data_IF_960730849771
#
_entry.id   IF_960730849771
#
_cell.length_a   1.000
_cell.length_b   1.000
_cell.length_c   1.000
_cell.angle_alpha   90.00
_cell.angle_beta   90.00
_cell.angle_gamma   90.00
#
_symmetry.space_group_name_H-M   'P 1'
#
loop_
_entity.id
_entity.type
_entity.pdbx_description
1 polymer ?
#
# COMPACT_ATOMS: atom_id res chain seq x y z
N UNK A 1 -38.37 -45.34 0.42
CA UNK A 1 -37.77 -45.74 1.50
C UNK A 1 -38.12 -45.13 2.83
N UNK A 2 -38.72 -45.53 3.51
CA UNK A 2 -39.21 -44.62 4.80
C UNK A 2 -38.32 -43.78 5.74
N UNK A 3 -38.63 -42.46 6.09
CA UNK A 3 -38.30 -42.07 6.94
C UNK A 3 -37.20 -42.30 8.06
N UNK A 4 -36.43 -41.80 8.86
CA UNK A 4 -36.43 -41.78 9.94
C UNK A 4 -35.68 -40.28 10.48
N UNK A 5 -36.88 -39.16 11.10
CA UNK A 5 -36.15 -37.92 12.02
C UNK A 5 -36.13 -38.31 13.55
N UNK A 6 -35.41 -37.81 14.24
CA UNK A 6 -35.38 -38.12 15.44
C UNK A 6 -35.23 -36.75 16.26
N UNK A 7 -36.03 -36.49 16.74
CA UNK A 7 -36.38 -35.24 17.81
C UNK A 7 -36.57 -36.19 18.92
N UNK A 8 -35.58 -35.48 19.98
CA UNK A 8 -35.97 -35.25 21.64
C UNK A 8 -36.18 -33.96 22.21
N UNK A 9 -37.00 -34.24 23.09
CA UNK A 9 -37.31 -32.87 23.90
C UNK A 9 -37.27 -32.62 25.32
N UNK A 10 -37.09 -31.49 25.79
CA UNK A 10 -37.36 -31.61 27.51
C UNK A 10 -36.03 -32.01 28.26
N UNK A 11 -35.28 -31.27 29.43
CA UNK A 11 -35.79 -30.30 30.15
C UNK A 11 -35.69 -30.54 31.58
N UNK A 12 -35.43 -30.46 32.86
CA UNK A 12 -36.00 -28.86 33.21
C UNK A 12 -34.59 -28.31 34.60
N UNK A 13 -35.06 -26.73 34.52
CA UNK A 13 -34.97 -25.45 35.52
C UNK A 13 -33.67 -25.85 36.72
N UNK A 14 -32.90 -24.76 36.90
CA UNK A 14 -32.49 -24.26 38.22
C UNK A 14 -31.64 -23.41 37.80
N UNK A 15 -32.42 -22.01 39.39
CA UNK A 15 -31.93 -20.66 38.92
C UNK A 15 -31.17 -19.88 40.60
N UNK A 16 -30.10 -19.17 40.42
CA UNK A 16 -29.83 -18.32 41.30
C UNK A 16 -28.48 -18.19 41.31
N UNK A 17 -28.11 -16.50 40.70
CA UNK A 17 -27.73 -15.37 41.39
C UNK A 17 -26.31 -15.68 41.40
N UNK A 18 -25.54 -14.07 41.32
CA UNK A 18 -24.77 -13.67 41.68
C UNK A 18 -23.09 -13.27 41.45
N UNK A 19 -22.76 -12.32 40.87
CA UNK A 19 -21.32 -12.06 40.23
C UNK A 19 -21.24 -10.97 39.46
N UNK A 20 -20.49 -9.76 40.00
CA UNK A 20 -20.37 -8.34 39.62
C UNK A 20 -19.47 -8.60 38.32
N UNK A 21 -19.51 -7.65 37.43
CA UNK A 21 -18.17 -6.22 37.18
C UNK A 21 -18.63 -5.40 36.20
N UNK A 22 -18.84 -4.27 36.41
CA UNK A 22 -18.56 -2.96 35.71
C UNK A 22 -18.13 -3.28 33.92
N UNK A 23 -18.38 -3.19 33.25
CA UNK A 23 -17.84 -2.16 32.60
C UNK A 23 -18.70 -1.12 31.10
N UNK A 24 -18.15 0.17 30.88
CA UNK A 24 -18.93 1.15 30.69
C UNK A 24 -19.15 0.79 29.16
N UNK A 25 -20.40 1.58 28.31
CA UNK A 25 -20.67 1.84 27.37
C UNK A 25 -20.01 2.08 26.21
N UNK A 26 -19.82 1.87 24.86
CA UNK A 26 -19.88 3.18 23.96
C UNK A 26 -21.26 1.85 22.87
N UNK A 27 -22.25 2.62 23.13
CA UNK A 27 -23.75 2.55 21.73
C UNK A 27 -22.56 3.02 20.27
N UNK A 28 -23.08 2.66 19.06
CA UNK A 28 -24.19 2.39 19.09
C UNK A 28 -24.67 1.36 17.36
N UNK A 29 -25.86 1.15 17.71
CA UNK A 29 -26.99 -0.33 17.42
C UNK A 29 -27.32 -0.35 15.70
N UNK A 30 -27.46 -0.94 15.17
CA UNK A 30 -28.58 -0.84 14.38
C UNK A 30 -29.41 -0.26 12.63
N UNK A 31 -29.38 -0.27 11.73
CA UNK A 31 -30.57 -1.00 11.26
C UNK A 31 -30.63 -2.15 10.09
N UNK A 32 -31.96 -2.85 10.04
CA UNK A 32 -31.94 -3.80 9.39
C UNK A 32 -32.95 -3.58 8.36
N UNK A 33 -32.67 -4.68 7.08
CA UNK A 33 -33.72 -5.30 6.20
C UNK A 33 -34.21 -4.44 4.38
N UNK A 34 -34.53 -5.61 3.48
CA UNK A 34 -35.18 -5.90 2.76
C UNK A 34 -34.33 -4.98 1.20
N UNK A 35 -34.16 -6.42 0.34
CA UNK A 35 -35.10 -6.31 -0.76
C UNK A 35 -34.92 -7.61 -1.58
N UNK A 36 -35.96 -7.70 -2.55
CA UNK A 36 -36.36 -9.08 -3.68
C UNK A 36 -35.99 -9.10 -4.99
N UNK A 37 -35.73 -10.15 -5.91
CA UNK A 37 -34.89 -10.17 -6.85
C UNK A 37 -35.52 -9.37 -8.30
N UNK A 38 -35.13 -8.68 -9.00
CA UNK A 38 -35.11 -8.04 -10.66
C UNK A 38 -33.83 -8.34 -11.44
N UNK A 39 -33.14 -8.39 -11.10
CA UNK A 39 -31.19 -8.20 -12.06
C UNK A 39 -31.26 -9.74 -12.78
N UNK A 40 -31.87 -10.23 -12.56
CA UNK A 40 -31.30 -11.70 -13.08
C UNK A 40 -31.64 -12.06 -14.84
N UNK A 41 -32.68 -11.08 -15.16
CA UNK A 41 -33.03 -10.54 -17.05
C UNK A 41 -32.07 -10.32 -17.41
N UNK A 42 -31.66 -9.09 -17.08
CA UNK A 42 -30.50 -8.32 -17.65
C UNK A 42 -29.48 -8.73 -18.08
N UNK A 43 -29.08 -10.15 -17.06
CA UNK A 43 -27.49 -10.83 -17.46
C UNK A 43 -27.63 -11.84 -18.35
N UNK A 44 -29.28 -11.90 -18.87
CA UNK A 44 -28.95 -13.29 -19.73
C UNK A 44 -28.97 -12.50 -21.05
N UNK A 45 -29.50 -10.83 -21.30
CA UNK A 45 -29.69 -10.89 -22.66
C UNK A 45 -28.16 -10.29 -23.23
N UNK A 46 -27.43 -9.70 -21.87
CA UNK A 46 -26.15 -9.29 -21.88
C UNK A 46 -25.41 -10.75 -22.70
N UNK A 47 -25.54 -11.85 -22.66
CA UNK A 47 -24.85 -13.05 -22.66
C UNK A 47 -25.42 -13.66 -23.92
N UNK A 48 -26.49 -13.60 -24.76
CA UNK A 48 -27.03 -14.20 -25.77
C UNK A 48 -26.12 -12.73 -27.10
N UNK A 49 -26.10 -11.45 -26.49
CA UNK A 49 -25.67 -10.91 -27.63
C UNK A 49 -24.11 -10.90 -27.96
N UNK A 50 -23.42 -11.58 -27.12
CA UNK A 50 -22.16 -11.82 -27.20
C UNK A 50 -21.69 -13.26 -28.10
N UNK A 51 -22.82 -13.62 -28.55
CA UNK A 51 -22.50 -15.21 -29.27
C UNK A 51 -22.68 -14.98 -30.81
N UNK A 52 -23.06 -13.56 -31.59
CA UNK A 52 -23.20 -13.35 -32.43
C UNK A 52 -22.59 -12.04 -33.73
N UNK A 53 -21.83 -11.94 -32.96
CA UNK A 53 -20.18 -11.11 -33.59
C UNK A 53 -19.07 -12.09 -34.66
N UNK A 54 -19.11 -12.17 -35.81
CA UNK A 54 -18.22 -12.59 -36.71
C UNK A 54 -16.92 -12.26 -36.53
N UNK A 55 -15.70 -12.88 -36.54
CA UNK A 55 -14.34 -12.90 -36.61
C UNK A 55 -13.78 -11.55 -37.12
N UNK A 56 -14.22 -11.23 -38.11
CA UNK A 56 -13.84 -10.19 -39.17
C UNK A 56 -13.53 -8.66 -38.89
N UNK A 57 -14.13 -8.05 -37.55
CA UNK A 57 -14.16 -6.72 -36.83
C UNK A 57 -12.64 -6.69 -36.08
N UNK A 58 -11.96 -7.47 -35.11
CA UNK A 58 -10.86 -7.83 -34.63
C UNK A 58 -9.90 -6.59 -35.12
N UNK A 59 -9.74 -6.74 -36.84
CA UNK A 59 -8.71 -6.33 -37.32
C UNK A 59 -8.94 -5.12 -37.71
N UNK A 60 -9.64 -4.10 -37.28
CA UNK A 60 -9.64 -2.56 -37.79
C UNK A 60 -9.95 -1.67 -36.72
N UNK A 61 -9.41 -2.50 -35.32
CA UNK A 61 -9.47 -1.60 -34.04
C UNK A 61 -7.88 -1.05 -33.98
N UNK A 62 -6.62 -1.13 -34.90
CA UNK A 62 -5.45 -1.23 -34.40
C UNK A 62 -4.90 -0.19 -35.42
N UNK A 63 -5.97 0.41 -36.29
CA UNK A 63 -5.58 2.03 -37.26
C UNK A 63 -5.92 3.04 -36.98
N UNK A 64 -5.30 4.06 -36.61
CA UNK A 64 -5.51 5.17 -36.35
C UNK A 64 -5.50 5.58 -34.41
N UNK A 65 -4.38 5.61 -33.59
CA UNK A 65 -4.87 5.69 -32.06
C UNK A 65 -4.21 7.64 -32.61
N UNK A 66 -4.86 8.38 -32.46
CA UNK A 66 -4.12 9.57 -31.98
C UNK A 66 -3.56 9.65 -30.84
N UNK A 67 -1.88 10.14 -30.91
CA UNK A 67 -1.59 10.21 -29.33
C UNK A 67 -2.28 11.44 -28.43
N UNK A 68 -1.76 10.86 -27.09
CA UNK A 68 -2.39 11.63 -26.36
C UNK A 68 -1.36 12.81 -26.04
N UNK A 69 -1.61 13.88 -25.56
CA UNK A 69 -1.39 15.65 -24.99
C UNK A 69 0.26 14.60 -24.62
N UNK A 70 0.30 13.63 -23.20
CA UNK A 70 1.80 13.00 -22.40
C UNK A 70 2.27 12.57 -23.36
N UNK A 71 2.01 11.88 -24.44
CA UNK A 71 3.19 11.00 -25.32
C UNK A 71 3.69 11.79 -26.26
N UNK A 72 2.84 12.80 -26.72
CA UNK A 72 3.42 14.05 -27.64
C UNK A 72 4.29 14.88 -26.84
N UNK A 73 4.59 14.80 -25.52
CA UNK A 73 5.36 15.63 -24.43
C UNK A 73 6.53 14.79 -24.48
N UNK A 74 6.44 13.61 -24.06
CA UNK A 74 7.39 12.81 -23.83
C UNK A 74 8.06 12.27 -25.24
N UNK A 75 7.84 12.56 -26.45
CA UNK A 75 8.30 12.09 -27.78
C UNK A 75 8.97 13.77 -28.15
N UNK A 76 8.40 15.08 -27.59
CA UNK A 76 8.86 16.38 -27.69
C UNK A 76 10.09 16.54 -26.66
N UNK A 77 10.13 15.84 -25.69
CA UNK A 77 11.20 15.94 -24.94
C UNK A 77 13.13 14.81 -25.21
N UNK A 78 12.67 13.79 -26.02
CA UNK A 78 13.20 13.35 -26.76
C UNK A 78 14.14 13.82 -28.03
N UNK A 79 13.10 14.15 -28.68
CA UNK A 79 13.74 15.12 -29.92
C UNK A 79 14.49 16.26 -29.56
N UNK A 80 13.74 16.87 -28.15
CA UNK A 80 14.67 18.20 -27.76
C UNK A 80 16.25 17.60 -27.61
N UNK A 81 16.66 16.47 -26.57
CA UNK A 81 17.60 16.41 -26.24
C UNK A 81 18.33 16.10 -28.03
N UNK A 82 18.24 15.30 -28.77
CA UNK A 82 18.90 15.17 -30.06
C UNK A 82 19.13 16.44 -30.77
N UNK A 83 17.94 17.47 -30.67
CA UNK A 83 17.97 18.72 -31.29
C UNK A 83 18.26 19.87 -30.71
N UNK A 84 19.14 20.26 -29.42
CA UNK A 84 18.69 21.57 -28.99
C UNK A 84 18.59 22.56 -29.55
N UNK A 85 17.94 23.40 -29.22
CA UNK A 85 17.59 24.83 -29.64
C UNK A 85 16.16 24.31 -30.99
N UNK A 86 16.04 23.30 -31.15
CA UNK A 86 15.55 23.17 -32.47
C UNK A 86 14.03 23.68 -32.39
N UNK A 87 13.89 25.02 -33.25
CA UNK A 87 12.26 25.23 -33.83
C UNK A 87 11.02 24.69 -33.63
N UNK A 88 9.91 25.36 -33.92
CA UNK A 88 8.60 24.52 -33.85
C UNK A 88 8.57 23.61 -35.22
N UNK A 89 9.06 23.90 -36.11
CA UNK A 89 8.90 23.70 -37.74
C UNK A 89 10.00 21.98 -37.31
N UNK A 90 11.36 22.37 -36.98
CA UNK A 90 11.98 21.11 -37.04
C UNK A 90 11.87 19.84 -36.23
N UNK A 91 10.99 20.40 -34.88
CA UNK A 91 10.40 19.58 -33.68
C UNK A 91 9.15 18.79 -34.30
N UNK A 92 8.42 19.60 -35.09
CA UNK A 92 7.45 18.60 -35.92
C UNK A 92 7.47 17.78 -36.84
N UNK A 93 8.81 18.08 -37.74
CA UNK A 93 9.44 16.99 -38.37
C UNK A 93 9.85 16.21 -37.50
N UNK A 94 10.48 16.08 -36.79
CA UNK A 94 11.06 15.04 -36.13
C UNK A 94 10.10 14.50 -35.34
N UNK A 95 8.93 14.57 -35.27
CA UNK A 95 8.17 13.96 -34.31
C UNK A 95 7.29 13.26 -35.54
N UNK A 96 6.95 13.90 -36.77
CA UNK A 96 6.17 12.78 -37.91
C UNK A 96 7.43 12.02 -38.32
N UNK A 97 8.54 12.09 -38.18
CA UNK A 97 10.10 11.04 -38.80
C UNK A 97 10.29 10.02 -37.81
N UNK A 98 10.10 10.06 -36.58
CA UNK A 98 9.82 9.06 -35.39
C UNK A 98 9.09 8.53 -35.49
N UNK A 99 7.62 9.08 -35.72
CA UNK A 99 6.09 8.51 -35.25
C UNK A 99 5.52 8.71 -36.64
N UNK A 100 5.65 7.71 -37.73
CA UNK A 100 5.02 7.94 -38.82
C UNK A 100 4.18 7.14 -38.61
N UNK A 101 3.37 6.56 -37.67
CA UNK A 101 1.92 5.85 -37.71
C UNK A 101 0.73 6.66 -36.80
N UNK A 102 1.27 7.97 -36.15
CA UNK A 102 0.61 9.20 -35.91
C UNK A 102 -0.61 9.72 -36.67
N UNK A 103 -1.85 9.43 -36.19
CA UNK A 103 -2.60 10.05 -36.90
C UNK A 103 -4.06 10.62 -35.75
N UNK A 104 -4.31 11.94 -36.32
CA UNK A 104 -3.62 12.61 -37.37
C UNK A 104 -2.04 13.13 -36.63
N UNK A 105 -0.96 13.47 -37.81
CA UNK A 105 0.31 14.06 -37.86
C UNK A 105 -0.05 15.33 -36.69
N UNK A 106 1.23 15.20 -35.91
CA UNK A 106 1.36 16.18 -34.54
C UNK A 106 1.36 17.06 -35.55
N UNK A 107 1.18 18.66 -35.17
CA UNK A 107 0.97 19.91 -35.60
C UNK A 107 1.60 20.44 -34.64
N UNK A 108 2.53 21.84 -35.72
CA UNK A 108 2.85 23.23 -34.67
C UNK A 108 1.91 23.96 -33.72
N UNK A 109 0.75 23.94 -34.25
CA UNK A 109 -0.44 24.42 -33.34
C UNK A 109 0.01 23.69 -31.72
N UNK A 110 -0.49 22.46 -31.80
CA UNK A 110 -0.22 21.33 -30.65
C UNK A 110 1.35 21.61 -30.22
N UNK A 111 2.16 21.38 -30.56
CA UNK A 111 3.77 21.37 -30.04
C UNK A 111 3.64 22.71 -29.43
N UNK A 112 3.67 23.62 -29.88
CA UNK A 112 3.32 25.55 -29.69
C UNK A 112 2.51 25.13 -28.02
N UNK A 113 1.29 25.02 -27.89
CA UNK A 113 0.32 24.52 -27.23
C UNK A 113 0.75 23.90 -25.90
N UNK A 114 1.65 22.92 -26.54
CA UNK A 114 1.77 21.91 -25.33
C UNK A 114 3.73 22.42 -24.40
N UNK A 115 4.37 23.74 -25.44
CA UNK A 115 5.68 23.60 -24.86
C UNK A 115 4.70 25.47 -23.79
N UNK A 116 4.05 26.00 -23.90
CA UNK A 116 3.63 26.90 -23.16
C UNK A 116 3.05 26.12 -21.69
N UNK A 117 2.79 24.99 -21.57
CA UNK A 117 2.21 23.80 -20.41
C UNK A 117 3.40 23.59 -20.05
N UNK A 118 4.29 23.18 -20.49
CA UNK A 118 6.19 22.62 -19.66
C UNK A 118 6.63 24.29 -18.98
N UNK A 119 6.58 23.67 -17.63
CA UNK A 119 6.79 24.93 -16.79
C UNK A 119 8.41 25.06 -17.09
N UNK A 120 8.73 26.60 -17.75
CA UNK A 120 9.98 27.05 -17.95
C UNK A 120 11.27 26.70 -16.70
N UNK A 121 11.79 25.78 -17.01
CA UNK A 121 12.97 25.29 -15.79
C UNK A 121 14.18 26.18 -16.18
N UNK A 122 14.97 26.89 -15.07
CA UNK A 122 16.13 27.44 -15.02
C UNK A 122 17.25 26.54 -15.90
N UNK A 123 18.11 27.22 -16.60
CA UNK A 123 18.99 27.39 -16.89
C UNK A 123 20.59 25.95 -16.01
N UNK A 124 20.82 25.15 -16.42
CA UNK A 124 21.94 24.63 -15.55
C UNK A 124 22.45 23.42 -16.62
N UNK A 125 24.13 23.36 -16.96
CA UNK A 125 24.10 22.52 -18.54
C UNK A 125 24.53 20.98 -18.09
N UNK A 126 24.04 20.10 -19.19
CA UNK A 126 25.27 18.64 -19.41
C UNK A 126 25.80 18.22 -18.20
N UNK A 127 25.13 17.07 -18.11
CA UNK A 127 25.24 15.77 -17.21
C UNK A 127 26.45 15.01 -17.98
N UNK A 128 27.48 15.15 -17.78
CA UNK A 128 28.45 14.03 -18.21
C UNK A 128 27.47 12.46 -17.35
N UNK A 129 27.22 11.52 -18.27
CA UNK A 129 27.29 9.63 -17.52
C UNK A 129 27.84 9.54 -16.59
N UNK A 130 27.03 10.11 -15.20
CA UNK A 130 27.26 9.81 -14.05
C UNK A 130 27.10 8.59 -13.78
N UNK A 131 28.31 7.42 -13.00
CA UNK A 131 28.71 6.77 -12.38
C UNK A 131 27.54 6.47 -11.11
N UNK A 132 26.66 5.07 -11.37
CA UNK A 132 25.11 4.67 -10.96
C UNK A 132 25.46 5.19 -9.35
N UNK A 133 24.33 6.25 -8.83
CA UNK A 133 24.46 6.45 -7.28
C UNK A 133 22.55 5.41 -6.95
N UNK A 134 22.44 4.12 -7.54
CA UNK A 134 21.13 4.35 -7.39
C UNK A 134 21.06 3.07 -5.58
N UNK A 135 22.43 2.82 -4.91
CA UNK A 135 22.03 2.42 -3.88
C UNK A 135 21.65 3.51 -2.54
N UNK A 136 21.91 4.76 -3.05
CA UNK A 136 21.80 5.86 -2.63
C UNK A 136 20.38 5.84 -2.06
N UNK A 137 19.27 6.09 -2.41
CA UNK A 137 18.03 5.90 -2.31
C UNK A 137 17.46 5.14 -1.14
N UNK A 138 18.30 3.52 -1.43
CA UNK A 138 17.49 2.44 -0.37
C UNK A 138 18.38 2.88 1.07
N UNK A 139 19.24 2.94 1.24
CA UNK A 139 20.42 3.54 2.53
C UNK A 139 20.08 4.48 3.45
N UNK A 140 19.06 5.57 2.32
CA UNK A 140 18.89 6.63 2.86
C UNK A 140 17.39 6.64 3.43
N UNK A 141 16.71 5.57 3.13
CA UNK A 141 15.37 4.96 3.66
C UNK A 141 15.41 4.00 4.95
N UNK A 142 16.79 3.26 4.53
CA UNK A 142 16.97 2.94 5.90
C UNK A 142 17.56 3.78 7.04
N UNK A 143 18.20 4.81 6.88
CA UNK A 143 18.72 5.93 7.71
C UNK A 143 18.01 6.40 8.89
N UNK A 144 16.65 6.83 7.89
CA UNK A 144 15.52 7.44 8.15
C UNK A 144 14.64 6.68 8.97
N UNK A 145 14.68 5.42 8.72
CA UNK A 145 13.84 4.26 9.82
C UNK A 145 14.82 3.57 10.43
N UNK A 146 15.81 4.12 10.66
CA UNK A 146 16.64 3.96 12.00
C UNK A 146 16.87 4.52 12.96
N UNK A 147 17.17 5.79 12.53
CA UNK A 147 16.22 7.37 13.33
C UNK A 147 14.77 7.38 14.09
N UNK A 148 14.22 6.81 12.83
CA UNK A 148 12.47 6.55 13.74
C UNK A 148 12.28 5.28 14.53
N UNK A 149 13.07 4.41 14.81
CA UNK A 149 13.53 3.38 15.12
C UNK A 149 14.11 3.36 16.33
N UNK A 150 15.02 4.66 16.62
CA UNK A 150 15.77 4.97 17.60
C UNK A 150 15.17 4.50 18.84
N UNK A 151 15.87 4.61 20.45
CA UNK A 151 15.57 4.24 21.53
C UNK A 151 14.02 2.85 21.74
N UNK A 152 13.84 2.43 20.36
CA UNK A 152 13.18 0.53 20.67
C UNK A 152 11.88 1.13 19.99
N UNK A 153 10.81 -0.24 20.40
CA UNK A 153 9.65 0.08 20.23
C UNK A 153 8.51 1.21 20.55
N UNK A 154 8.63 1.47 22.24
CA UNK A 154 7.59 2.45 23.12
C UNK A 154 8.27 3.99 22.41
N UNK A 155 9.59 4.27 22.20
CA UNK A 155 9.83 5.41 21.32
C UNK A 155 9.40 5.30 19.89
N UNK A 156 9.34 4.25 18.89
CA UNK A 156 8.87 3.92 17.80
C UNK A 156 7.64 4.07 17.65
N UNK A 157 6.72 3.45 18.69
CA UNK A 157 5.56 4.08 18.83
C UNK A 157 4.75 5.05 19.15
N UNK A 158 5.62 6.43 20.54
CA UNK A 158 5.47 7.32 20.35
C UNK A 158 5.59 8.63 18.86
N UNK A 159 6.92 8.08 18.65
CA UNK A 159 7.09 8.87 17.12
C UNK A 159 5.94 9.02 15.83
N UNK A 160 5.39 7.30 16.06
CA UNK A 160 4.45 6.97 14.67
C UNK A 160 3.20 8.14 15.16
N UNK A 161 2.67 7.80 16.66
CA UNK A 161 1.60 8.33 16.77
C UNK A 161 1.27 10.00 16.68
N UNK A 162 2.79 10.76 16.32
CA UNK A 162 2.57 12.42 16.78
C UNK A 162 2.29 12.35 15.10
N UNK A 163 3.31 11.25 14.20
CA UNK A 163 3.20 11.14 12.96
C UNK A 163 1.68 11.25 12.02
N UNK A 164 1.21 10.10 12.76
CA UNK A 164 -0.09 10.02 12.40
C UNK A 164 -1.08 11.46 12.62
N UNK A 165 -1.15 11.79 13.61
CA UNK A 165 -2.06 12.43 14.45
C UNK A 165 -1.46 13.80 13.62
N UNK A 166 -0.45 14.43 13.15
CA UNK A 166 0.15 15.37 12.50
C UNK A 166 -0.98 15.49 10.88
N UNK A 167 -0.47 14.37 10.07
CA UNK A 167 -0.71 14.38 8.92
C UNK A 167 -2.62 14.18 8.78
N UNK A 168 -3.36 13.39 9.98
CA UNK A 168 -4.58 13.52 10.08
C UNK A 168 -5.00 15.38 10.02
N UNK A 169 -4.32 16.08 11.08
CA UNK A 169 -5.01 17.27 11.39
C UNK A 169 -4.58 18.08 9.93
N UNK A 170 -3.57 18.14 8.96
CA UNK A 170 -3.14 18.61 8.06
C UNK A 170 -4.34 18.57 6.63
N UNK A 171 -4.51 16.93 7.05
CA UNK A 171 -5.81 16.50 5.85
C UNK A 171 -7.21 17.21 6.13
N UNK A 172 -7.92 17.28 7.78
CA UNK A 172 -8.75 18.28 8.01
C UNK A 172 -8.94 19.22 7.15
N UNK A 173 -7.58 19.88 7.69
CA UNK A 173 -7.90 21.42 7.31
C UNK A 173 -8.28 21.66 6.05
N UNK A 174 -7.76 20.84 4.86
CA UNK A 174 -8.17 21.19 3.21
C UNK A 174 -9.12 20.50 3.07
N UNK A 175 -10.17 19.57 3.51
CA UNK A 175 -10.96 19.16 3.07
C UNK A 175 -12.28 18.96 3.38
N UNK A 176 -12.56 20.35 3.79
CA UNK A 176 -14.28 20.87 4.75
C UNK A 176 -14.21 19.51 5.89
N UNK A 177 -14.13 19.93 7.29
CA UNK A 177 -14.85 19.99 8.45
C UNK A 177 -13.77 20.29 9.18
N UNK A 178 -13.56 21.21 9.92
CA UNK A 178 -13.38 21.05 11.36
C UNK A 178 -14.14 21.00 12.43
N UNK A 179 -13.49 19.51 12.58
CA UNK A 179 -13.35 19.43 14.10
C UNK A 179 -11.69 19.90 14.72
N UNK A 180 -11.52 20.87 14.99
CA UNK A 180 -10.51 21.11 15.72
C UNK A 180 -9.91 20.20 16.38
N UNK A 181 -9.13 19.20 15.31
CA UNK A 181 -8.15 18.72 15.85
C UNK A 181 -7.29 19.57 16.96
N UNK A 182 -7.19 19.60 18.45
CA UNK A 182 -6.24 20.25 19.32
C UNK A 182 -4.97 20.28 19.01
N UNK A 183 -4.20 21.74 18.59
CA UNK A 183 -2.82 22.05 18.21
C UNK A 183 -2.19 21.10 18.45
N UNK A 184 -1.08 20.71 17.66
CA UNK A 184 -0.16 19.59 18.23
C UNK A 184 0.34 19.97 19.49
N UNK A 185 1.11 21.06 20.01
CA UNK A 185 0.96 21.72 21.23
C UNK A 185 0.41 21.70 22.61
N UNK A 186 -0.84 20.81 22.66
CA UNK A 186 -1.79 20.92 23.01
C UNK A 186 -2.31 19.24 24.13
N UNK A 187 -1.17 18.10 22.83
CA UNK A 187 -1.18 17.20 23.32
C UNK A 187 -0.04 16.61 24.16
N UNK A 188 -0.44 16.48 26.03
CA UNK A 188 0.47 16.25 26.73
C UNK A 188 1.19 14.94 26.78
N UNK A 189 2.44 14.45 27.49
CA UNK A 189 3.18 13.32 27.51
C UNK A 189 2.59 12.35 27.82
N UNK A 190 1.15 12.67 28.69
CA UNK A 190 0.18 11.31 29.03
C UNK A 190 -0.46 11.04 27.49
N UNK A 191 -1.53 11.79 26.93
CA UNK A 191 -2.15 11.42 25.61
C UNK A 191 -1.30 10.58 24.72
N UNK A 192 0.32 11.16 24.03
CA UNK A 192 0.54 10.68 23.39
C UNK A 192 1.35 9.07 23.94
N UNK A 193 1.66 8.39 25.61
CA UNK A 193 1.69 7.53 26.14
C UNK A 193 0.64 6.75 26.01
N UNK A 194 -1.15 7.05 26.57
CA UNK A 194 -2.18 6.44 25.84
C UNK A 194 -2.03 6.47 24.80
N UNK A 195 -1.66 7.37 23.82
CA UNK A 195 -1.66 6.92 21.96
C UNK A 195 -0.95 5.92 21.65
N UNK A 196 0.59 6.07 21.85
CA UNK A 196 1.91 5.01 21.86
C UNK A 196 1.07 3.54 22.23
N UNK A 197 0.64 3.53 23.01
CA UNK A 197 -0.15 1.45 23.34
C UNK A 197 -0.82 1.29 22.12
N UNK A 198 -1.51 2.35 21.52
CA UNK A 198 -2.34 2.23 20.40
C UNK A 198 -1.44 1.84 19.11
N UNK A 199 -0.53 2.20 18.81
CA UNK A 199 0.56 1.74 17.69
C UNK A 199 1.44 0.94 18.00
N UNK A 200 1.31 -0.26 17.39
CA UNK A 200 1.79 -1.41 17.63
C UNK A 200 3.26 -1.40 16.72
N UNK A 201 5.08 -1.11 17.15
CA UNK A 201 5.35 -0.83 16.22
C UNK A 201 5.63 -2.09 15.79
N UNK A 202 5.32 -3.21 15.97
CA UNK A 202 4.95 -4.72 15.46
C UNK A 202 3.77 -4.59 14.35
N UNK A 203 3.19 -3.52 14.02
CA UNK A 203 1.89 -3.26 13.05
C UNK A 203 2.12 -3.37 11.50
N UNK A 204 2.24 -4.48 10.67
CA UNK A 204 2.49 -4.66 9.05
C UNK A 204 2.22 -3.23 8.69
N UNK A 205 0.61 -3.68 8.79
CA UNK A 205 -0.68 -1.99 8.08
C UNK A 205 0.53 -0.38 8.80
N UNK A 206 0.78 -0.45 9.85
CA UNK A 206 1.56 0.81 9.97
C UNK A 206 2.91 1.12 9.49
N UNK A 207 3.70 -0.06 9.48
CA UNK A 207 5.02 -0.08 9.08
C UNK A 207 4.96 0.13 7.15
N UNK A 208 4.21 -0.42 6.46
CA UNK A 208 3.60 0.09 5.39
C UNK A 208 3.36 1.25 5.25
N UNK A 209 2.63 2.08 6.19
CA UNK A 209 1.78 3.05 5.97
C UNK A 209 3.38 3.78 5.80
N UNK A 210 3.97 4.10 6.81
CA UNK A 210 5.37 4.76 7.50
C UNK A 210 6.30 4.84 5.82
N UNK A 211 6.46 3.51 5.64
CA UNK A 211 7.00 3.55 4.31
C UNK A 211 6.93 3.90 3.12
N UNK A 212 5.35 3.97 2.70
CA UNK A 212 4.84 4.31 1.70
C UNK A 212 4.89 6.14 1.99
N UNK A 213 4.63 6.52 2.88
CA UNK A 213 4.47 8.32 3.05
C UNK A 213 6.09 8.35 3.07
N UNK A 214 7.04 7.97 3.18
CA UNK A 214 8.48 8.15 3.40
C UNK A 214 9.11 8.36 2.28
N UNK A 215 8.49 7.46 1.24
CA UNK A 215 8.64 7.47 0.00
C UNK A 215 8.15 8.45 -1.04
N UNK A 216 6.92 8.56 -1.05
CA UNK A 216 5.88 9.29 -2.02
C UNK A 216 6.36 10.73 -1.94
N UNK A 217 6.47 10.96 -3.68
CA UNK A 217 6.40 12.36 -3.59
C UNK A 217 5.31 13.23 -3.59
N UNK A 218 4.77 14.66 -2.93
CA UNK A 218 3.87 15.51 -2.43
C UNK A 218 2.96 15.31 -2.65
N UNK A 219 3.07 14.99 -4.81
CA UNK A 219 1.64 14.98 -5.43
C UNK A 219 0.98 13.33 -5.15
N UNK A 220 1.46 12.60 -4.46
CA UNK A 220 0.87 11.22 -4.49
C UNK A 220 0.84 10.85 -2.77
N UNK A 221 1.37 12.00 -1.87
CA UNK A 221 1.28 11.50 -0.66
C UNK A 221 -0.54 11.61 -0.22
N UNK A 222 -1.31 11.84 -0.85
CA UNK A 222 -2.66 12.31 -0.69
C UNK A 222 -2.93 10.51 -1.09
N UNK A 223 -2.92 10.22 -2.38
CA UNK A 223 -2.92 8.80 -2.80
C UNK A 223 -2.48 7.51 -1.64
N UNK A 224 -1.28 7.79 -0.96
CA UNK A 224 -0.58 6.95 -0.17
C UNK A 224 -1.38 6.93 1.36
N UNK A 225 -2.01 8.40 2.03
CA UNK A 225 -2.62 8.21 2.82
C UNK A 225 -4.14 8.03 2.53
N UNK A 226 -4.83 7.91 1.85
CA UNK A 226 -5.85 7.42 0.68
C UNK A 226 -5.75 5.85 0.92
N UNK A 227 -4.96 5.35 0.30
CA UNK A 227 -5.16 4.32 0.91
C UNK A 227 -4.45 2.88 1.96
N UNK A 228 -3.92 4.06 2.98
CA UNK A 228 -4.01 2.90 4.17
C UNK A 228 -4.64 3.79 5.28
N UNK A 229 -5.40 4.97 5.14
CA UNK A 229 -6.32 5.16 6.10
C UNK A 229 -8.16 4.79 5.77
N UNK A 230 -8.66 4.35 6.79
CA UNK A 230 -10.18 3.74 6.51
C UNK A 230 -11.21 5.24 6.68
N UNK A 231 -10.41 6.02 7.54
CA UNK A 231 -11.19 7.32 7.85
C UNK A 231 -11.37 8.04 6.34
N UNK A 232 -9.95 8.03 5.15
CA UNK A 232 -10.16 8.63 3.71
C UNK A 232 -10.42 7.75 2.81
N UNK A 233 -11.45 6.07 3.26
CA UNK A 233 -12.44 5.65 2.54
C UNK A 233 -11.34 4.72 2.04
N UNK A 234 -10.24 4.65 1.78
CA UNK A 234 -9.04 3.71 1.34
C UNK A 234 -8.28 2.05 2.29
N UNK A 235 -9.21 2.07 2.72
CA UNK A 235 -8.96 0.04 3.50
C UNK A 235 -10.27 -0.09 2.72
N UNK A 236 -10.18 -1.60 1.78
CA UNK A 236 -11.13 -2.65 1.39
C UNK A 236 -12.21 -2.51 1.95
N UNK A 237 -13.69 -2.48 1.84
CA UNK A 237 -14.43 -3.41 2.37
C UNK A 237 -14.88 -5.12 2.04
N UNK A 238 -16.06 -5.58 2.37
CA UNK A 238 -16.42 -6.73 1.88
C UNK A 238 -16.89 -6.47 0.36
N UNK A 239 -18.00 -5.34 0.01
CA UNK A 239 -18.26 -4.83 -1.17
C UNK A 239 -17.10 -4.72 -2.49
N UNK A 240 -15.99 -3.98 -2.16
CA UNK A 240 -14.59 -3.99 -2.67
C UNK A 240 -14.43 -4.90 -3.11
N UNK A 241 -13.81 -5.87 -2.37
CA UNK A 241 -13.01 -7.75 -2.46
C UNK A 241 -14.82 -7.95 -3.69
N UNK A 242 -15.36 -7.80 -3.54
CA UNK A 242 -16.49 -8.83 -3.49
C UNK A 242 -16.73 -8.25 -5.70
N UNK A 243 -16.39 -6.82 -5.37
CA UNK A 243 -16.58 -5.94 -7.24
C UNK A 243 -15.11 -6.17 -8.10
N UNK A 244 -14.13 -5.95 -7.13
CA UNK A 244 -12.83 -5.98 -8.12
C UNK A 244 -11.92 -7.27 -7.83
N UNK A 245 -11.17 -7.33 -8.73
CA UNK A 245 -10.45 -8.39 -8.94
C UNK A 245 -9.09 -8.00 -7.58
N UNK A 246 -8.68 -9.17 -7.23
CA UNK A 246 -7.04 -9.24 -6.98
C UNK A 246 -6.21 -8.73 -7.45
N UNK A 247 -5.41 -7.98 -7.04
CA UNK A 247 -4.85 -6.93 -7.74
C UNK A 247 -2.97 -7.73 -8.19
N UNK A 248 -2.55 -7.75 -9.22
CA UNK A 248 -1.23 -8.74 -9.97
C UNK A 248 -0.86 -7.85 -9.26
N UNK A 249 0.18 -8.67 -8.43
CA UNK A 249 1.45 -8.01 -7.71
C UNK A 249 2.73 -8.35 -8.38
N UNK A 250 2.89 -9.57 -8.79
CA UNK A 250 4.12 -9.97 -9.61
C UNK A 250 4.06 -9.10 -11.09
N UNK A 251 2.98 -8.53 -11.50
CA UNK A 251 2.87 -8.13 -12.58
C UNK A 251 3.37 -6.33 -12.39
N UNK A 252 3.20 -6.18 -11.16
CA UNK A 252 3.49 -5.07 -10.56
C UNK A 252 4.97 -4.87 -10.34
N UNK A 253 5.84 -5.88 -9.45
CA UNK A 253 7.26 -5.88 -9.40
C UNK A 253 7.79 -6.14 -10.58
N UNK A 254 7.36 -6.89 -12.01
CA UNK A 254 7.72 -7.08 -12.66
C UNK A 254 8.01 -5.47 -14.04
N UNK A 255 6.94 -4.53 -13.79
CA UNK A 255 7.20 -3.16 -14.14
C UNK A 255 8.07 -2.62 -13.36
N UNK A 256 8.34 -2.68 -12.11
CA UNK A 256 8.97 -1.79 -11.44
C UNK A 256 11.00 -2.28 -11.69
N UNK A 257 10.89 -3.56 -12.04
CA UNK A 257 11.90 -4.10 -12.37
C UNK A 257 12.48 -3.79 -13.43
N UNK A 258 11.34 -3.62 -14.74
CA UNK A 258 11.87 -3.29 -16.04
C UNK A 258 12.45 -1.56 -15.59
N UNK A 259 11.55 -1.04 -15.17
CA UNK A 259 11.85 1.21 -14.56
C UNK A 259 13.63 0.86 -13.81
N UNK A 260 13.83 -0.45 -13.05
CA UNK A 260 14.91 -0.10 -12.38
C UNK A 260 16.49 -0.32 -13.48
N UNK A 261 15.85 -1.79 -14.43
CA UNK A 261 16.70 -2.18 -15.64
C UNK A 261 17.05 -1.34 -16.97
N UNK A 262 15.99 -0.36 -16.96
CA UNK A 262 16.16 0.23 -18.28
C UNK A 262 15.99 1.80 -18.20
N UNK A 263 15.61 2.68 -17.05
CA UNK A 263 15.52 3.64 -17.09
C UNK A 263 16.37 3.94 -15.51
N UNK A 264 16.98 3.41 -14.79
CA UNK A 264 17.75 3.76 -13.61
C UNK A 264 16.85 3.95 -12.23
N UNK A 265 15.53 3.93 -12.40
CA UNK A 265 14.29 4.69 -11.18
C UNK A 265 14.20 3.28 -9.90
N UNK A 266 14.04 3.95 -9.02
CA UNK A 266 13.94 3.42 -8.12
C UNK A 266 12.42 3.60 -7.73
N UNK A 267 11.52 2.39 -7.31
CA UNK A 267 9.76 1.88 -7.60
C UNK A 267 9.39 1.62 -5.96
N UNK A 268 8.58 1.81 -5.02
CA UNK A 268 8.19 1.52 -3.68
C UNK A 268 6.89 1.10 -4.78
N UNK A 269 6.58 -0.66 -4.12
CA UNK A 269 5.30 -1.30 -4.29
C UNK A 269 4.23 -1.45 -3.05
N UNK A 270 3.71 -0.79 -2.17
CA UNK A 270 3.24 -0.96 -1.53
C UNK A 270 1.89 -2.10 -1.69
N UNK A 271 2.25 -3.62 -0.68
CA UNK A 271 1.14 -4.55 -1.25
C UNK A 271 0.55 -4.85 0.47
N UNK A 272 -0.98 -5.08 0.18
CA UNK A 272 -1.60 -5.82 1.44
C UNK A 272 -2.78 -6.75 0.74
N UNK A 273 -1.75 -8.08 1.63
CA UNK A 273 -2.68 -9.07 1.68
C UNK A 273 -3.94 -9.50 2.73
N UNK A 274 -4.82 -8.84 1.85
CA UNK A 274 -6.19 -8.79 2.78
C UNK A 274 -7.06 -10.12 3.19
N UNK A 275 -7.36 -10.41 4.52
CA UNK A 275 -8.20 -11.81 4.50
C UNK A 275 -9.46 -11.51 4.54
N UNK A 276 -10.28 -11.95 3.43
CA UNK A 276 -11.49 -12.06 2.91
C UNK A 276 -12.50 -12.45 3.98
N UNK A 277 -12.10 -13.45 4.89
CA UNK A 277 -12.75 -13.76 6.11
C UNK A 277 -13.17 -13.35 7.07
N UNK A 278 -12.25 -12.55 7.01
CA UNK A 278 -12.50 -11.15 8.65
C UNK A 278 -13.25 -10.58 7.89
N UNK A 279 -12.90 -9.47 6.70
CA UNK A 279 -13.60 -8.75 6.65
C UNK A 279 -15.43 -9.20 6.47
N UNK A 280 -15.63 -10.45 6.39
CA UNK A 280 -16.86 -10.92 6.14
C UNK A 280 -17.42 -11.41 7.43
N UNK A 281 -16.68 -11.73 8.27
CA UNK A 281 -17.49 -12.36 9.60
C UNK A 281 -17.37 -11.35 10.84
N UNK A 282 -16.32 -10.34 10.61
CA UNK A 282 -15.92 -9.31 12.03
C UNK A 282 -15.03 -10.25 12.33
N UNK A 283 -14.42 -9.70 13.32
CA UNK A 283 -12.71 -10.27 13.88
C UNK A 283 -12.93 -10.66 15.03
N UNK A 284 -13.58 -10.89 15.90
CA UNK A 284 -13.45 -11.14 17.63
C UNK A 284 -13.42 -12.40 17.79
N UNK A 285 -13.53 -13.51 16.71
CA UNK A 285 -13.07 -15.18 17.18
C UNK A 285 -12.45 -15.63 16.90
N UNK A 286 -11.64 -14.61 15.46
CA UNK A 286 -10.43 -15.36 14.89
C UNK A 286 -9.01 -14.82 14.80
N UNK A 287 -7.79 -14.85 14.71
CA UNK A 287 -6.31 -13.87 13.65
C UNK A 287 -6.93 -14.25 12.57
N UNK A 288 -6.33 -12.78 12.02
CA UNK A 288 -6.12 -12.70 10.61
C UNK A 288 -4.82 -12.83 10.41
N UNK A 289 -4.89 -14.02 9.08
CA UNK A 289 -3.39 -13.69 7.97
C UNK A 289 -3.12 -12.48 7.69
N UNK A 290 -4.36 -11.28 7.82
CA UNK A 290 -3.85 -9.81 6.77
C UNK A 290 -2.02 -9.38 7.27
N UNK A 291 -2.05 -9.17 6.10
CA UNK A 291 0.00 -8.87 6.27
C UNK A 291 -0.06 -7.67 4.68
N UNK A 292 0.84 -6.35 5.08
CA UNK A 292 1.21 -5.46 4.75
C UNK A 292 2.40 -5.53 4.52
N UNK A 293 3.08 -4.93 3.72
CA UNK A 293 4.68 -4.83 3.57
C UNK A 293 4.86 -4.22 2.10
N UNK A 294 6.10 -3.28 2.09
CA UNK A 294 6.68 -2.05 0.90
C UNK A 294 7.81 -2.95 0.46
N UNK A 295 7.94 -3.36 -1.14
CA UNK A 295 8.93 -3.09 -1.99
C UNK A 295 9.23 -2.43 -2.22
N UNK A 296 11.50 -2.32 -1.73
CA UNK A 296 11.44 -1.27 -3.06
C UNK A 296 12.45 -2.14 -4.45
N UNK A 297 11.94 -1.40 -5.25
CA UNK A 297 12.84 -2.37 -6.62
C UNK A 297 13.79 -0.98 -7.01
N UNK A 298 15.26 -1.10 -7.18
CA UNK A 298 15.85 -0.59 -7.84
C UNK A 298 16.84 -0.98 -8.48
N UNK A 299 17.86 -0.46 -9.52
CA UNK A 299 18.79 -0.81 -10.07
C UNK A 299 19.44 -1.88 -9.06
N UNK A 300 19.88 -1.73 -7.77
CA UNK A 300 20.68 -2.09 -6.75
C UNK A 300 20.27 -3.88 -6.37
N UNK A 301 18.89 -3.89 -6.81
CA UNK A 301 17.79 -5.12 -6.64
C UNK A 301 16.63 -4.59 -5.90
N UNK A 302 16.13 -5.80 -5.20
CA UNK A 302 14.93 -5.37 -4.33
C UNK A 302 15.19 -5.51 -2.81
N UNK A 303 14.27 -4.88 -2.38
CA UNK A 303 14.26 -5.05 -0.26
C UNK A 303 12.77 -5.29 -0.33
N UNK A 304 12.31 -6.36 0.34
CA UNK A 304 11.14 -6.26 1.28
C UNK A 304 11.33 -5.99 2.69
N UNK A 305 10.99 -4.57 2.83
CA UNK A 305 10.22 -4.26 4.45
C UNK A 305 9.14 -4.04 4.73
N UNK A 306 9.12 -4.74 5.97
CA UNK A 306 7.60 -5.19 6.57
C UNK A 306 8.07 -5.47 8.10
N UNK A 307 6.84 -5.54 8.81
CA UNK A 307 6.33 -5.90 10.22
C UNK A 307 5.60 -6.92 10.69
N UNK A 308 5.53 -7.61 11.55
CA UNK A 308 4.37 -8.28 11.74
C UNK A 308 4.01 -8.39 13.07
N UNK A 309 2.49 -7.80 12.66
CA UNK A 309 1.10 -8.24 13.73
C UNK A 309 1.28 -7.79 15.26
N UNK A 310 0.56 -8.31 15.98
CA UNK A 310 0.85 -7.98 17.12
C UNK A 310 1.81 -8.52 18.07
N UNK A 311 2.20 -9.97 17.31
CA UNK A 311 2.61 -11.23 17.42
C UNK A 311 4.38 -11.64 17.19
N UNK A 312 4.82 -10.85 16.29
CA UNK A 312 6.18 -10.78 16.21
C UNK A 312 7.01 -9.55 16.04
N UNK A 313 8.19 -9.64 14.70
CA UNK A 313 8.77 -8.33 14.69
C UNK A 313 8.56 -7.19 14.22
N UNK A 314 9.20 -6.29 15.13
CA UNK A 314 8.77 -4.65 14.89
C UNK A 314 9.32 -4.16 13.29
N UNK A 315 9.26 -3.54 13.01
CA UNK A 315 9.86 -2.88 11.79
C UNK A 315 11.41 -2.54 12.06
N UNK A 316 11.66 -2.13 13.25
CA UNK A 316 13.35 -2.03 13.70
C UNK A 316 14.11 -3.30 13.55
N UNK A 317 12.89 -4.53 13.85
CA UNK A 317 13.73 -5.88 14.17
C UNK A 317 13.93 -6.54 12.85
N UNK A 318 12.85 -5.73 11.87
CA UNK A 318 12.76 -6.51 10.51
C UNK A 318 14.16 -5.95 9.70
N UNK A 319 14.75 -4.53 9.89
CA UNK A 319 15.69 -4.10 9.20
C UNK A 319 16.79 -4.84 9.80
N UNK A 320 16.97 -5.48 10.84
CA UNK A 320 18.25 -6.50 11.29
C UNK A 320 17.90 -7.61 10.53
N UNK A 321 17.23 -8.25 9.99
CA UNK A 321 16.67 -9.85 9.79
C UNK A 321 17.27 -9.75 8.25
N UNK A 322 17.69 -11.31 7.77
CA UNK A 322 17.91 -11.21 6.37
C UNK A 322 16.75 -11.25 5.66
N UNK A 323 15.61 -11.03 6.45
CA UNK A 323 14.28 -10.97 5.37
C UNK A 323 14.38 -9.43 5.00
N UNK A 324 15.10 -8.95 5.20
CA UNK A 324 15.09 -7.25 4.70
C UNK A 324 16.29 -7.15 3.92
N UNK A 325 17.36 -8.31 3.98
CA UNK A 325 18.26 -7.67 2.95
C UNK A 325 17.77 -7.54 1.37
N UNK A 326 18.86 -6.59 0.71
CA UNK A 326 19.26 -6.59 -0.61
C UNK A 326 19.19 -7.75 -1.28
N UNK A 327 17.88 -8.07 -1.98
CA UNK A 327 18.10 -9.38 -3.02
C UNK A 327 18.24 -9.13 -4.47
N UNK A 328 18.65 -10.06 -5.10
CA UNK A 328 18.72 -9.32 -6.74
C UNK A 328 17.35 -9.11 -7.33
N UNK A 329 17.64 -8.89 -8.33
CA UNK A 329 15.87 -8.80 -9.10
C UNK A 329 15.44 -9.80 -9.79
N UNK A 330 16.58 -10.94 -9.82
CA UNK A 330 15.75 -12.49 -10.14
C UNK A 330 15.55 -12.71 -9.16
N UNK A 331 16.32 -13.19 -7.41
CA UNK A 331 15.65 -13.55 -6.05
C UNK A 331 14.25 -12.72 -6.00
N UNK A 332 14.20 -11.44 -6.05
CA UNK A 332 12.53 -10.74 -6.33
C UNK A 332 12.07 -11.09 -7.29
N UNK A 333 11.96 -11.62 -8.05
CA UNK A 333 11.18 -12.33 -8.96
C UNK A 333 10.44 -14.03 -8.56
N UNK A 334 11.56 -14.58 -7.79
CA UNK A 334 11.06 -15.38 -7.48
C UNK A 334 10.13 -15.55 -6.06
N UNK A 335 10.44 -14.35 -5.52
CA UNK A 335 9.40 -14.09 -3.64
C UNK A 335 8.44 -13.64 -4.64
N UNK A 336 8.39 -12.99 -5.51
CA UNK A 336 6.79 -12.63 -6.30
C UNK A 336 6.40 -13.87 -7.19
N UNK A 337 6.90 -14.23 -7.34
CA UNK A 337 5.95 -15.67 -7.50
C UNK A 337 5.93 -17.01 -6.26
N UNK A 338 6.16 -16.83 -5.65
CA UNK A 338 5.81 -17.39 -4.11
C UNK A 338 4.89 -16.54 -3.75
N UNK A 339 4.74 -15.19 -3.54
CA UNK A 339 3.69 -14.12 -3.26
C UNK A 339 2.72 -14.57 -4.37
N UNK A 340 2.62 -14.52 -5.28
CA UNK A 340 1.50 -15.00 -6.60
C UNK A 340 0.96 -16.15 -6.10
N UNK A 341 1.50 -17.23 -6.01
CA UNK A 341 1.15 -18.35 -5.60
C UNK A 341 0.09 -18.46 -4.13
N UNK A 342 1.00 -17.73 -3.30
CA UNK A 342 0.17 -17.86 -1.83
C UNK A 342 -1.56 -17.16 -2.17
N UNK A 343 -0.52 -15.59 -2.46
CA UNK A 343 -2.39 -15.18 -2.89
C UNK A 343 -3.74 -16.17 -3.93
N UNK A 344 -3.16 -17.18 -4.43
CA UNK A 344 -4.11 -17.65 -5.27
C UNK A 344 -4.93 -19.24 -4.82
N UNK A 345 -3.76 -19.53 -3.60
CA UNK A 345 -4.54 -20.94 -2.40
C UNK A 345 -5.82 -20.31 -1.87
N UNK A 346 -6.55 -21.35 -2.09
CA UNK A 346 -7.77 -21.23 -1.28
C UNK A 346 -8.12 -22.59 -0.73
N UNK A 347 -8.73 -22.60 0.55
CA UNK A 347 -8.83 -23.67 1.85
C UNK A 347 -8.73 -23.47 3.14
N UNK A 348 -8.46 -24.67 4.19
CA UNK A 348 -8.34 -24.48 5.64
C UNK A 348 -6.90 -23.85 5.61
N UNK A 349 -6.32 -23.62 6.69
CA UNK A 349 -5.07 -22.76 6.79
C UNK A 349 -4.10 -24.37 6.78
N UNK A 350 -3.40 -24.58 6.28
CA UNK A 350 -2.81 -26.17 5.99
C UNK A 350 -1.31 -25.70 5.83
N UNK A 351 -0.40 -27.07 6.53
CA UNK A 351 1.17 -26.82 6.08
C UNK A 351 1.48 -26.06 5.04
N UNK A 352 0.94 -26.78 3.79
CA UNK A 352 1.54 -25.75 2.76
C UNK A 352 1.55 -23.85 2.57
N UNK A 353 0.38 -23.86 3.12
CA UNK A 353 -0.26 -22.42 3.58
C UNK A 353 0.81 -22.21 4.41
N UNK A 354 1.45 -22.36 4.89
CA UNK A 354 1.87 -21.80 6.66
C UNK A 354 3.32 -21.97 5.98
N UNK A 355 3.74 -23.14 4.79
CA UNK A 355 5.03 -23.13 4.85
C UNK A 355 5.37 -21.86 3.86
N UNK A 356 4.38 -21.88 3.01
CA UNK A 356 4.90 -20.23 1.54
C UNK A 356 4.60 -19.35 2.58
N UNK A 357 3.61 -19.21 3.39
CA UNK A 357 3.64 -17.72 4.39
C UNK A 357 5.18 -17.72 5.51
N UNK A 358 5.47 -18.54 5.98
CA UNK A 358 6.62 -18.50 6.62
C UNK A 358 7.78 -18.21 5.79
N UNK A 359 7.79 -18.86 4.79
CA UNK A 359 9.18 -18.41 3.62
C UNK A 359 8.84 -17.03 2.93
N UNK A 360 7.98 -16.58 2.84
CA UNK A 360 7.69 -15.04 2.51
C UNK A 360 7.96 -13.91 3.57
N UNK A 361 7.55 -14.30 4.65
CA UNK A 361 7.09 -13.17 6.03
C UNK A 361 7.96 -13.84 6.80
N UNK A 362 8.97 -14.39 6.94
CA UNK A 362 9.02 -15.36 7.99
C UNK A 362 8.78 -15.28 9.23
N UNK A 363 7.60 -16.39 9.13
CA UNK A 363 6.54 -16.27 10.63
C UNK A 363 5.35 -17.05 9.94
N UNK A 364 6.10 -18.22 11.27
CA UNK A 364 5.40 -19.73 11.25
C UNK A 364 4.24 -19.72 11.80
N UNK A 365 3.02 -19.18 11.71
CA UNK A 365 1.62 -19.12 12.03
C UNK A 365 1.13 -20.30 13.43
N UNK A 366 1.14 -21.43 12.18
CA UNK A 366 1.25 -22.97 12.99
C UNK A 366 1.92 -22.65 14.30
N UNK A 367 3.11 -22.64 14.41
CA UNK A 367 3.94 -22.61 15.60
C UNK A 367 3.47 -21.52 16.77
N UNK A 368 3.03 -20.53 15.88
CA UNK A 368 2.20 -19.34 16.91
C UNK A 368 1.25 -19.61 17.79
N UNK A 369 0.44 -20.99 17.10
CA UNK A 369 -0.67 -21.46 17.28
C UNK A 369 -0.91 -22.26 18.53
N UNK A 370 0.36 -23.02 18.50
CA UNK A 370 0.24 -24.56 19.33
C UNK A 370 0.50 -24.04 20.75
N UNK A 371 0.18 -25.04 21.20
CA UNK A 371 0.08 -24.73 23.21
C UNK A 371 1.42 -23.87 23.43
N UNK A 372 0.97 -23.18 24.54
CA UNK A 372 2.14 -22.09 24.77
C UNK A 372 3.01 -20.81 23.67
N UNK A 373 2.09 -20.43 22.42
CA UNK A 373 2.24 -20.19 21.64
C UNK A 373 1.51 -18.78 21.90
N UNK A 374 2.26 -17.68 21.42
CA UNK A 374 1.29 -16.04 21.70
C UNK A 374 -0.14 -15.58 20.87
N UNK A 375 -0.38 -16.44 20.09
CA UNK A 375 -1.88 -16.55 19.47
C UNK A 375 -2.92 -17.18 20.66
N UNK A 376 -3.81 -15.89 21.53
CA UNK A 376 -5.38 -16.70 22.23
C UNK A 376 -5.98 -17.34 20.94
N UNK A 377 -6.10 -16.81 20.01
CA UNK A 377 -7.85 -17.22 19.07
C UNK A 377 -7.36 -18.05 18.02
N UNK A 378 -8.09 -19.24 17.24
CA UNK A 378 -7.84 -19.71 16.16
C UNK A 378 -7.41 -18.88 14.62
N UNK A 379 -6.64 -18.99 14.01
CA UNK A 379 -6.45 -18.79 13.09
C UNK A 379 -7.95 -18.80 12.34
N UNK A 380 -8.48 -17.85 11.00
CA UNK A 380 -9.50 -18.03 10.02
C UNK A 380 -9.49 -19.26 9.84
N UNK A 381 -10.78 -20.09 9.51
CA UNK A 381 -11.17 -21.15 9.69
C UNK A 381 -10.17 -21.45 7.65
N UNK A 382 -10.96 -20.33 6.96
CA UNK A 382 -11.01 -20.93 5.54
C UNK A 382 -9.88 -19.61 5.07
N UNK A 383 -8.59 -19.48 4.27
CA UNK A 383 -7.42 -18.84 3.83
C UNK A 383 -8.35 -18.02 2.40
N UNK A 384 -8.81 -17.05 2.07
CA UNK A 384 -8.95 -16.90 1.27
C UNK A 384 -8.32 -15.06 1.27
N UNK A 385 -7.65 -15.08 0.05
CA UNK A 385 -6.41 -13.67 0.13
C UNK A 385 -7.43 -12.78 -1.18
N UNK A 386 -7.03 -11.41 -1.14
CA UNK A 386 -7.06 -10.84 -2.14
C UNK A 386 -6.24 -9.38 -1.43
N UNK A 387 -5.50 -9.48 -3.08
CA UNK A 387 -4.33 -8.20 -2.66
C UNK A 387 -4.27 -7.18 -3.40
N UNK A 388 -4.42 -6.14 -2.61
CA UNK A 388 -3.86 -5.21 -3.29
C UNK A 388 -2.42 -4.22 -3.59
N UNK A 389 -2.15 -3.29 -4.24
CA UNK A 389 -1.39 -3.02 -4.86
C UNK A 389 -1.42 -1.52 -4.60
N UNK A 390 -0.25 -0.50 -4.29
CA UNK A 390 0.49 0.48 -4.84
C UNK A 390 1.47 0.93 -5.12
N UNK A 391 1.36 1.43 -6.63
CA UNK A 391 2.86 1.43 -6.93
C UNK A 391 3.14 3.29 -6.87
N UNK A 392 4.63 3.34 -6.48
CA UNK A 392 5.33 4.96 -6.59
C UNK A 392 6.16 4.69 -7.48
N UNK A 393 6.55 5.18 -8.29
CA UNK A 393 7.78 4.94 -9.23
C UNK A 393 8.56 6.47 -9.00
N UNK A 394 9.28 6.26 -9.59
CA UNK A 394 10.68 7.24 -9.44
C UNK A 394 10.97 8.14 -8.32
N UNK A 395 11.34 7.39 -7.13
CA UNK A 395 11.31 8.08 -5.93
C UNK A 395 12.87 8.78 -5.40
N UNK A 396 13.10 9.77 -5.52
CA UNK A 396 14.05 10.52 -5.58
C UNK A 396 14.38 10.57 -3.53
N UNK A 397 15.67 10.23 -3.93
CA UNK A 397 16.58 10.77 -2.33
C UNK A 397 15.98 12.56 -1.55
N UNK A 398 15.60 13.12 -2.32
CA UNK A 398 14.88 13.71 -1.68
C UNK A 398 13.75 13.67 -1.45
N UNK A 399 12.94 13.10 -1.82
CA UNK A 399 11.19 12.45 -1.33
C UNK A 399 11.61 11.88 0.00
N UNK A 400 12.96 11.20 0.14
CA UNK A 400 13.05 10.62 1.71
C UNK A 400 13.80 11.89 2.44
N UNK A 401 14.88 12.17 1.80
CA UNK A 401 15.30 12.75 2.93
C UNK A 401 14.69 14.05 4.19
N UNK A 402 13.53 14.08 3.12
CA UNK A 402 12.33 15.19 3.79
C UNK A 402 12.11 14.54 5.16
N UNK A 403 11.86 13.49 5.16
CA UNK A 403 11.44 13.01 6.58
C UNK A 403 12.13 13.02 7.32
N UNK A 404 13.67 12.36 7.43
CA UNK A 404 15.27 12.58 8.22
C UNK A 404 14.62 14.12 8.99
N UNK A 405 14.60 15.04 8.14
CA UNK A 405 14.17 16.62 9.09
C UNK A 405 13.00 16.54 9.90
N UNK A 406 12.07 15.77 9.34
CA UNK A 406 10.88 15.72 10.63
C UNK A 406 11.00 14.66 11.30
N UNK A 407 11.61 13.64 11.33
CA UNK A 407 12.15 12.32 12.24
C UNK A 407 12.59 13.05 13.07
N UNK A 408 13.91 13.99 13.20
CA UNK A 408 14.90 14.86 13.92
C UNK A 408 14.23 15.86 14.50
N UNK A 409 13.13 16.41 14.15
CA UNK A 409 12.00 17.29 14.80
C UNK A 409 11.52 17.01 16.18
N UNK A 410 10.77 15.88 15.82
CA UNK A 410 10.27 14.99 17.01
C UNK A 410 11.13 14.62 18.10
N UNK A 411 12.56 13.87 17.31
CA UNK A 411 13.34 13.78 18.64
C UNK A 411 13.90 14.36 19.62
N UNK A 412 13.66 15.49 18.89
CA UNK A 412 14.55 16.98 19.73
C UNK A 412 13.45 17.10 21.17
N UNK A 413 11.51 17.27 20.19
CA UNK A 413 11.07 17.76 21.08
C UNK A 413 10.66 17.06 22.74
N UNK A 414 10.70 14.91 22.36
CA UNK A 414 10.73 14.46 22.97
C UNK A 414 11.94 14.18 24.52
N UNK A 415 13.18 15.03 24.33
CA UNK A 415 14.29 14.96 24.80
C UNK A 415 14.25 16.21 26.05
N UNK A 416 13.44 17.20 25.16
CA UNK A 416 13.09 18.89 26.14
C UNK A 416 11.28 18.32 27.10
N UNK A 417 11.05 17.56 26.66
CA UNK A 417 10.15 17.07 27.68
C UNK A 417 10.54 16.10 29.21
N UNK A 418 11.10 15.34 28.76
CA UNK A 418 11.93 14.13 29.63
C UNK A 418 12.41 15.04 30.99
N UNK A 419 13.35 16.02 29.93
CA UNK A 419 14.19 17.19 31.20
C UNK A 419 13.27 18.03 32.05
N UNK A 420 12.08 18.29 31.42
CA UNK A 420 11.66 19.06 31.92
C UNK A 420 10.62 18.35 33.36
N UNK A 421 10.34 17.26 33.30
CA UNK A 421 9.51 16.19 34.44
C UNK A 421 10.48 15.62 35.22
N UNK A 422 11.70 16.25 34.85
CA UNK A 422 12.78 15.03 35.98
C UNK A 422 13.27 16.80 36.50
N UNK A 423 13.16 18.00 36.60
CA UNK A 423 13.03 18.74 37.41
C UNK A 423 12.08 20.00 38.27
N UNK A 424 11.10 19.06 38.12
CA UNK A 424 10.03 19.02 39.57
C UNK A 424 9.92 18.29 40.00
#
# INVERSE_FOLDING_TARGET
>A
MRIKAVAVCRGPVGDKTSGSARRHLYHATWLVSRWQPHHLERIRLEHQLRLWMPRELASYHHRFLMPSDADVLVALAHVQIRAPGAGVAKLVQALRDDHPDWHPPVDSKRVRALRKVSPTSPSSPVTTIATCPSSDVIDTVHDVLHKLCAGGDEAFAHRAAILDMTLKSVYTANGRSLQTLPPLHSFTSKDYRDLASVYPARSCKLATTLLLLLVSPDMRLEQSLRWLSRALGGLPTATDVSRTPSADALSAYMRARKRAEVLGETTAIGVNLVDVEMLVRGGDDYESFAHSFTLLVSPAGMRVLQAWGEHGYSLGDNLKRDSSRMRSLQEGEDYMRDFARLSSMRGSWGKDINKLYARLFDVDVLSLMQGGGCMTKPIVPRFRAWVRVLEIPDIQRRDVERWSTIIDAFSDTCIRDAKSTLST
#
